data_IF_382151950274
#
_entry.id   IF_382151950274
#
_cell.length_a   1.000
_cell.length_b   1.000
_cell.length_c   1.000
_cell.angle_alpha   90.00
_cell.angle_beta   90.00
_cell.angle_gamma   90.00
#
_symmetry.space_group_name_H-M   'P 1'
#
loop_
_entity.id
_entity.type
_entity.pdbx_description
1 polymer ?
#
# COMPACT_ATOMS: atom_id res chain seq x y z
N UNK A 1 -25.68 -15.91 -31.34
CA UNK A 1 -25.00 -15.66 -30.39
C UNK A 1 -23.84 -15.34 -30.40
N UNK A 2 -22.82 -16.64 -30.68
CA UNK A 2 -21.05 -15.72 -31.22
C UNK A 2 -21.16 -14.70 -32.37
N UNK A 3 -21.93 -15.08 -33.89
CA UNK A 3 -21.78 -13.58 -34.23
C UNK A 3 -22.30 -12.59 -33.64
N UNK A 4 -23.37 -12.20 -32.93
CA UNK A 4 -23.59 -11.05 -32.08
C UNK A 4 -22.19 -10.89 -31.60
N UNK A 5 -22.00 -11.23 -30.64
CA UNK A 5 -20.19 -11.11 -29.89
C UNK A 5 -19.64 -10.37 -30.74
N UNK A 6 -19.21 -11.33 -32.35
CA UNK A 6 -18.03 -10.21 -32.96
C UNK A 6 -18.78 -8.91 -33.64
N UNK A 7 -20.13 -8.60 -33.49
CA UNK A 7 -20.61 -7.54 -34.20
C UNK A 7 -20.27 -6.32 -33.43
N UNK A 8 -20.48 -6.66 -32.07
CA UNK A 8 -20.98 -5.62 -30.90
C UNK A 8 -19.45 -5.63 -30.60
N UNK A 9 -18.50 -6.19 -31.06
CA UNK A 9 -16.90 -6.19 -30.44
C UNK A 9 -17.08 -6.83 -28.47
N UNK A 10 -17.80 -7.31 -27.99
CA UNK A 10 -17.50 -8.02 -27.05
C UNK A 10 -16.72 -9.52 -26.83
N UNK A 11 -16.20 -8.96 -25.72
CA UNK A 11 -14.97 -9.92 -25.62
C UNK A 11 -15.99 -11.06 -24.93
N UNK A 12 -15.11 -12.50 -25.24
CA UNK A 12 -15.81 -13.55 -24.78
C UNK A 12 -14.88 -13.72 -23.49
N UNK A 13 -15.54 -14.48 -22.07
CA UNK A 13 -15.13 -13.88 -20.43
C UNK A 13 -13.66 -15.14 -20.91
N UNK A 14 -13.69 -16.39 -21.31
CA UNK A 14 -12.62 -16.49 -21.81
C UNK A 14 -11.13 -16.17 -21.82
N UNK A 15 -11.60 -15.11 -23.06
CA UNK A 15 -10.04 -14.64 -23.36
C UNK A 15 -9.70 -13.39 -22.56
N UNK A 16 -10.73 -12.70 -21.45
CA UNK A 16 -10.54 -11.98 -20.85
C UNK A 16 -9.07 -12.27 -19.64
N UNK A 17 -9.56 -14.35 -19.17
CA UNK A 17 -8.32 -14.56 -18.35
C UNK A 17 -7.29 -14.79 -19.29
N UNK A 18 -6.86 -14.89 -20.31
CA UNK A 18 -6.01 -15.19 -20.89
C UNK A 18 -5.14 -13.61 -21.09
N UNK A 19 -5.58 -12.24 -21.42
CA UNK A 19 -5.18 -11.22 -21.22
C UNK A 19 -4.45 -11.20 -19.71
N UNK A 20 -5.58 -10.81 -19.20
CA UNK A 20 -5.10 -10.54 -17.31
C UNK A 20 -3.61 -11.48 -16.72
N UNK A 21 -2.90 -12.93 -17.47
CA UNK A 21 -1.92 -13.40 -17.25
C UNK A 21 -0.94 -12.70 -17.89
N UNK A 22 -0.97 -11.78 -18.91
CA UNK A 22 -0.29 -11.58 -20.28
C UNK A 22 0.88 -10.05 -19.20
N UNK A 23 -0.08 -9.05 -18.84
CA UNK A 23 0.20 -8.51 -18.24
C UNK A 23 1.17 -7.76 -17.46
N UNK A 24 2.30 -7.57 -17.64
CA UNK A 24 3.75 -7.41 -16.83
C UNK A 24 3.82 -5.56 -16.18
N UNK A 25 3.36 -5.68 -14.44
CA UNK A 25 3.15 -4.62 -14.05
C UNK A 25 4.44 -4.27 -13.24
N UNK A 26 5.18 -3.32 -12.91
CA UNK A 26 6.32 -3.23 -11.78
C UNK A 26 5.61 -3.67 -10.38
N UNK A 27 6.20 -4.74 -9.82
CA UNK A 27 5.41 -5.38 -8.55
C UNK A 27 5.64 -4.16 -7.25
N UNK A 28 4.58 -3.64 -6.72
CA UNK A 28 4.65 -3.12 -5.58
C UNK A 28 5.41 -3.77 -4.61
N UNK A 29 6.61 -3.28 -3.45
CA UNK A 29 7.02 -3.92 -2.74
C UNK A 29 6.18 -4.30 -1.24
N UNK A 30 5.25 -3.39 -1.62
CA UNK A 30 4.32 -3.66 0.25
C UNK A 30 3.45 -5.08 -0.45
N UNK A 31 3.31 -5.38 -1.64
CA UNK A 31 2.66 -6.57 -1.95
C UNK A 31 3.46 -7.85 -1.41
N UNK A 32 4.83 -7.92 -1.01
CA UNK A 32 5.32 -8.80 -0.22
C UNK A 32 5.05 -9.06 1.14
N UNK A 33 4.78 -8.01 1.41
CA UNK A 33 4.06 -7.84 3.05
C UNK A 33 2.63 -8.05 3.19
N UNK A 34 1.78 -7.84 2.12
CA UNK A 34 0.71 -8.09 2.30
C UNK A 34 0.02 -9.04 0.78
N UNK A 35 0.02 -10.38 1.41
CA UNK A 35 -0.31 -11.38 0.18
C UNK A 35 -1.93 -11.10 0.30
N UNK A 36 -2.25 -11.51 -1.51
CA UNK A 36 -3.67 -11.44 -1.42
C UNK A 36 -4.12 -12.42 -1.41
N UNK A 37 -5.52 -12.31 -0.54
CA UNK A 37 -6.31 -14.27 -0.41
C UNK A 37 -8.35 -13.02 -0.59
N UNK A 38 -8.45 -14.13 -1.19
CA UNK A 38 -10.06 -14.34 -1.52
C UNK A 38 -10.87 -15.07 -0.08
N UNK A 39 -11.61 -13.94 0.05
CA UNK A 39 -13.19 -14.48 0.78
C UNK A 39 -14.07 -14.50 0.37
N UNK A 40 -15.11 -14.92 0.46
CA UNK A 40 -16.78 -14.72 -0.13
C UNK A 40 -17.21 -13.50 0.84
N UNK A 41 -17.14 -13.51 2.26
CA UNK A 41 -17.54 -12.57 3.14
C UNK A 41 -17.26 -11.01 2.72
N UNK A 42 -18.36 -10.04 3.06
CA UNK A 42 -18.39 -8.61 2.56
C UNK A 42 -17.91 -8.10 4.21
N UNK A 43 -17.64 -8.97 5.26
CA UNK A 43 -16.88 -8.54 6.45
C UNK A 43 -15.22 -8.73 6.69
N UNK A 44 -14.51 -8.33 6.31
CA UNK A 44 -13.01 -9.11 6.76
C UNK A 44 -13.15 -8.83 8.55
N UNK A 45 -13.12 -10.11 8.98
CA UNK A 45 -12.75 -10.18 10.77
C UNK A 45 -11.70 -11.06 10.81
N UNK A 46 -10.46 -10.05 11.52
CA UNK A 46 -9.54 -10.75 12.47
C UNK A 46 -9.33 -10.30 13.67
N UNK A 47 -8.63 -11.37 14.71
CA UNK A 47 -8.39 -11.36 15.93
C UNK A 47 -6.86 -10.58 16.15
N UNK A 48 -7.12 -9.91 17.41
CA UNK A 48 -5.93 -8.94 18.06
C UNK A 48 -5.64 -9.64 19.10
N UNK A 49 -4.49 -9.43 20.07
CA UNK A 49 -4.04 -9.50 21.15
C UNK A 49 -3.22 -8.25 22.03
N UNK A 50 -4.01 -7.63 22.66
CA UNK A 50 -3.58 -6.46 23.63
C UNK A 50 -1.94 -6.73 23.48
N UNK A 51 -1.30 -5.60 23.19
CA UNK A 51 0.22 -5.49 23.07
C UNK A 51 1.11 -6.15 24.96
N UNK A 52 0.09 -5.37 26.10
CA UNK A 52 0.24 -5.84 27.39
C UNK A 52 0.29 -7.33 27.72
N UNK A 53 -0.57 -8.63 26.79
CA UNK A 53 -0.61 -9.81 26.84
C UNK A 53 0.09 -10.41 25.89
N UNK A 54 1.17 -9.42 24.55
CA UNK A 54 2.16 -10.27 23.99
C UNK A 54 3.30 -10.72 24.89
N UNK A 55 3.65 -10.06 26.08
CA UNK A 55 4.92 -10.54 26.76
C UNK A 55 4.77 -12.15 27.33
N UNK A 56 5.57 -13.01 27.49
CA UNK A 56 5.25 -14.39 28.19
C UNK A 56 5.45 -13.88 29.32
N UNK A 57 4.11 -14.43 30.33
CA UNK A 57 4.25 -14.48 31.43
C UNK A 57 4.51 -15.64 32.26
N UNK A 58 5.68 -15.23 33.11
CA UNK A 58 6.50 -15.97 33.84
C UNK A 58 5.46 -17.42 34.65
N UNK A 59 5.70 -18.61 34.49
CA UNK A 59 5.25 -19.58 35.54
C UNK A 59 6.16 -19.65 36.54
N UNK A 60 5.38 -20.02 38.16
CA UNK A 60 6.16 -20.16 38.80
C UNK A 60 6.43 -21.31 40.00
N UNK A 61 7.13 -21.43 40.44
CA UNK A 61 8.54 -22.67 40.80
C UNK A 61 7.38 -22.99 42.36
N UNK A 62 6.59 -24.76 42.02
CA UNK A 62 5.63 -25.24 43.84
C UNK A 62 6.47 -26.15 43.82
N UNK A 63 6.31 -26.18 45.40
CA UNK A 63 6.65 -27.27 45.74
C UNK A 63 6.06 -28.33 45.72
N UNK A 64 6.43 -29.90 46.29
CA UNK A 64 5.76 -31.12 45.68
C UNK A 64 4.23 -30.99 46.57
N UNK A 65 3.22 -31.98 45.92
CA UNK A 65 2.13 -31.44 46.26
C UNK A 65 1.85 -30.61 47.07
N UNK A 66 1.92 -29.40 46.47
CA UNK A 66 0.99 -28.29 46.22
C UNK A 66 0.24 -27.32 44.67
N UNK A 67 -0.89 -27.14 45.13
CA UNK A 67 -1.33 -26.93 44.13
C UNK A 67 -1.23 -25.73 43.23
N UNK A 68 -1.23 -26.19 41.98
CA UNK A 68 -0.98 -24.70 40.75
C UNK A 68 -2.13 -23.99 40.56
N UNK A 69 -0.75 -22.73 40.52
CA UNK A 69 -1.31 -21.40 40.96
C UNK A 69 -2.01 -20.83 39.53
N UNK A 70 -3.70 -20.18 39.41
CA UNK A 70 -4.54 -20.32 38.37
C UNK A 70 -3.82 -19.16 37.49
N UNK A 71 -3.76 -19.17 36.25
CA UNK A 71 -3.42 -18.02 35.29
C UNK A 71 -4.72 -17.50 34.81
N UNK A 72 -4.62 -16.48 33.97
CA UNK A 72 -5.28 -15.68 33.35
C UNK A 72 -6.05 -16.52 31.71
N UNK A 73 -6.88 -16.25 31.25
CA UNK A 73 -7.05 -16.31 29.55
C UNK A 73 -6.57 -14.78 29.29
N UNK A 74 -6.00 -14.84 28.09
CA UNK A 74 -5.55 -13.60 27.14
C UNK A 74 -6.48 -13.22 26.36
N UNK A 75 -7.02 -11.86 26.57
CA UNK A 75 -7.93 -11.30 26.01
C UNK A 75 -8.26 -11.07 24.56
N UNK A 76 -8.88 -11.41 23.69
CA UNK A 76 -8.64 -11.09 22.12
C UNK A 76 -9.52 -10.04 21.66
N UNK A 77 -9.03 -9.31 20.89
CA UNK A 77 -10.02 -8.39 20.61
C UNK A 77 -10.14 -8.85 18.74
N UNK A 78 -11.36 -8.56 18.68
CA UNK A 78 -12.11 -8.85 17.72
C UNK A 78 -12.68 -7.65 16.73
N UNK A 79 -12.06 -7.54 15.67
CA UNK A 79 -11.65 -6.60 14.22
C UNK A 79 -12.85 -6.76 13.36
N UNK A 80 -14.06 -6.28 13.20
CA UNK A 80 -14.64 -6.03 11.98
C UNK A 80 -14.81 -4.97 11.03
N UNK A 81 -14.12 -5.00 9.79
CA UNK A 81 -14.02 -4.26 8.60
C UNK A 81 -14.69 -4.54 7.80
N UNK A 82 -15.99 -3.39 6.73
CA UNK A 82 -16.78 -3.94 5.82
C UNK A 82 -15.42 -3.96 4.56
N UNK A 83 -15.16 -4.64 3.67
CA UNK A 83 -14.61 -4.53 2.75
C UNK A 83 -15.24 -3.34 1.35
N UNK A 84 -14.36 -2.31 0.96
CA UNK A 84 -14.89 -1.28 0.08
C UNK A 84 -14.84 -1.67 -1.07
N UNK A 85 -16.25 -1.13 -1.63
CA UNK A 85 -15.83 -1.67 -3.68
C UNK A 85 -15.68 -0.48 -4.58
N UNK A 86 -14.68 -1.28 -5.00
CA UNK A 86 -13.92 -0.44 -5.95
C UNK A 86 -14.48 -0.45 -7.75
N UNK A 87 -14.76 0.91 -8.59
CA UNK A 87 -15.47 0.50 -9.53
C UNK A 87 -15.22 1.55 -10.49
N UNK A 88 -14.68 0.99 -11.80
CA UNK A 88 -14.54 2.01 -12.71
C UNK A 88 -15.14 1.67 -13.95
N UNK A 89 -15.66 2.24 -14.93
CA UNK A 89 -16.04 2.63 -16.45
C UNK A 89 -15.61 2.88 -17.34
N UNK A 90 -15.64 2.85 -18.42
CA UNK A 90 -15.86 3.45 -19.57
C UNK A 90 -16.87 3.02 -20.83
N UNK A 91 -16.80 4.01 -21.57
CA UNK A 91 -18.06 3.72 -22.91
C UNK A 91 -17.28 3.80 -23.80
N UNK A 92 -17.96 2.81 -24.94
CA UNK A 92 -17.12 2.78 -26.39
C UNK A 92 -18.65 4.38 -26.80
N UNK A 93 -18.36 5.24 -27.20
CA UNK A 93 -19.41 6.41 -27.85
C UNK A 93 -19.50 5.77 -29.53
N UNK A 94 -20.96 6.12 -29.30
CA UNK A 94 -21.58 5.96 -30.88
C UNK A 94 -20.49 6.39 -32.00
N UNK A 95 -20.05 7.51 -31.64
CA UNK A 95 -19.28 8.41 -33.22
C UNK A 95 -18.29 7.70 -33.06
N UNK A 96 -17.40 6.60 -32.22
CA UNK A 96 -16.09 6.11 -32.01
C UNK A 96 -16.48 5.10 -32.78
N UNK A 97 -17.50 4.34 -32.45
CA UNK A 97 -18.25 3.01 -32.95
C UNK A 97 -18.61 2.85 -34.66
N UNK A 98 -19.11 4.35 -35.00
CA UNK A 98 -19.31 4.84 -36.42
C UNK A 98 -17.74 4.60 -37.04
N UNK A 99 -17.02 5.68 -36.43
CA UNK A 99 -16.06 5.82 -37.54
C UNK A 99 -15.03 4.24 -37.35
N UNK A 100 -14.80 3.68 -36.77
CA UNK A 100 -14.13 1.61 -36.53
C UNK A 100 -15.16 1.58 -37.37
N UNK A 101 -16.58 1.15 -37.70
CA UNK A 101 -17.14 0.40 -37.95
C UNK A 101 -16.68 0.47 -39.67
N UNK A 102 -16.20 1.97 -40.30
CA UNK A 102 -16.55 2.71 -41.52
C UNK A 102 -14.69 1.99 -42.48
N UNK A 103 -13.80 2.01 -41.55
CA UNK A 103 -12.63 1.99 -42.05
C UNK A 103 -11.38 0.56 -41.09
N UNK A 104 -12.13 0.42 -40.22
CA UNK A 104 -11.31 -0.75 -39.43
C UNK A 104 -11.44 -1.79 -39.61
N UNK A 105 -10.30 -2.70 -39.33
CA UNK A 105 -10.76 -4.37 -39.12
C UNK A 105 -11.04 -4.67 -37.90
N UNK A 106 -11.80 -6.03 -37.74
CA UNK A 106 -12.69 -6.45 -36.76
C UNK A 106 -12.01 -6.29 -35.84
N UNK A 107 -10.37 -7.21 -36.03
CA UNK A 107 -9.29 -7.01 -34.96
C UNK A 107 -8.47 -5.88 -34.17
N UNK A 108 -8.49 -4.73 -34.50
CA UNK A 108 -8.08 -3.84 -34.07
C UNK A 108 -8.99 -3.37 -33.20
N UNK A 109 -10.45 -3.38 -33.43
CA UNK A 109 -11.69 -2.99 -32.69
C UNK A 109 -11.42 -3.82 -31.31
N UNK A 110 -11.30 -5.17 -31.81
CA UNK A 110 -11.14 -5.61 -30.43
C UNK A 110 -10.06 -5.87 -29.39
N UNK A 111 -8.93 -5.46 -30.33
CA UNK A 111 -7.39 -4.82 -29.64
C UNK A 111 -7.77 -3.93 -28.53
N UNK A 112 -8.20 -2.87 -29.14
CA UNK A 112 -8.65 -1.35 -28.68
C UNK A 112 -9.49 -1.65 -27.25
N UNK A 113 -10.94 -2.57 -27.45
CA UNK A 113 -11.89 -2.20 -26.43
C UNK A 113 -10.65 -3.43 -25.07
N UNK A 114 -10.13 -4.22 -25.77
CA UNK A 114 -9.26 -5.18 -24.71
C UNK A 114 -8.26 -4.47 -24.22
N UNK A 115 -7.63 -3.56 -24.36
CA UNK A 115 -6.57 -2.46 -23.81
C UNK A 115 -7.82 -1.42 -22.56
N UNK A 116 -8.51 -1.32 -23.22
CA UNK A 116 -9.68 -0.75 -22.00
C UNK A 116 -10.08 -1.57 -20.74
N UNK A 117 -10.66 -2.83 -21.20
CA UNK A 117 -10.43 -3.66 -19.80
C UNK A 117 -9.36 -3.97 -18.96
N UNK A 118 -8.11 -3.73 -20.01
CA UNK A 118 -6.82 -4.08 -18.77
C UNK A 118 -6.46 -3.07 -18.35
N UNK A 119 -6.72 -1.77 -18.95
CA UNK A 119 -6.64 -0.37 -18.44
C UNK A 119 -7.55 -0.01 -16.81
N UNK A 120 -8.63 -0.44 -17.10
CA UNK A 120 -9.86 -0.54 -16.22
C UNK A 120 -9.77 -1.46 -14.87
N UNK A 121 -8.99 -2.67 -14.88
CA UNK A 121 -8.66 -3.69 -14.09
C UNK A 121 -7.35 -3.12 -13.42
N UNK A 122 -6.35 -2.35 -13.83
CA UNK A 122 -4.87 -1.78 -13.49
C UNK A 122 -5.74 -0.65 -12.55
N UNK A 123 -6.37 0.15 -12.85
CA UNK A 123 -6.93 1.10 -11.56
C UNK A 123 -7.10 0.30 -10.65
N UNK A 124 -8.00 -0.47 -10.45
CA UNK A 124 -9.02 -0.81 -9.77
C UNK A 124 -7.80 -1.69 -9.00
N UNK A 125 -6.25 -2.89 -9.09
CA UNK A 125 -5.54 -2.92 -8.33
C UNK A 125 -4.71 -1.64 -7.98
N UNK A 126 -4.63 -0.83 -8.75
CA UNK A 126 -3.80 0.40 -8.20
C UNK A 126 -4.15 1.21 -6.71
N UNK A 127 -5.69 1.01 -6.89
CA UNK A 127 -6.17 1.73 -5.49
C UNK A 127 -5.58 0.54 -4.18
N UNK A 128 -6.10 -0.66 -4.44
CA UNK A 128 -5.54 -1.69 -3.46
C UNK A 128 -4.33 -1.27 -3.27
N UNK A 129 -2.92 -1.28 -4.04
CA UNK A 129 -2.26 -0.95 -3.89
C UNK A 129 -1.75 0.73 -2.71
N UNK A 130 -2.55 1.66 -3.47
CA UNK A 130 -2.75 2.64 -2.94
C UNK A 130 -2.96 2.57 -1.22
N UNK A 131 -4.54 1.90 -0.71
CA UNK A 131 -4.86 1.78 0.49
C UNK A 131 -3.71 0.84 1.52
N UNK A 132 -2.85 -0.49 0.76
CA UNK A 132 -1.73 -1.13 1.31
C UNK A 132 -0.93 -0.02 2.16
N UNK A 133 -0.67 1.10 1.15
CA UNK A 133 0.58 1.66 1.51
C UNK A 133 0.32 2.56 2.34
N UNK A 134 -0.84 3.18 2.25
CA UNK A 134 -1.33 4.12 3.16
C UNK A 134 -1.22 3.68 4.16
N UNK A 135 -1.98 2.23 4.68
CA UNK A 135 -2.12 1.44 5.56
C UNK A 135 -0.74 1.81 6.38
N UNK A 136 0.59 1.77 5.96
CA UNK A 136 2.29 0.98 5.97
C UNK A 136 2.08 2.89 6.33
N UNK A 137 2.28 3.54 6.01
CA UNK A 137 2.63 5.35 6.29
C UNK A 137 1.63 5.78 7.79
N UNK A 138 0.60 5.64 7.90
CA UNK A 138 -0.35 6.12 9.13
C UNK A 138 -1.47 5.09 9.58
N UNK A 139 -0.60 4.05 9.23
CA UNK A 139 -1.90 2.83 10.30
C UNK A 139 -3.42 3.23 10.09
N UNK A 140 -3.63 3.73 9.18
CA UNK A 140 -5.13 4.30 8.91
C UNK A 140 -5.22 3.88 7.26
N UNK A 141 -6.98 3.52 7.07
CA UNK A 141 -6.81 3.36 5.61
C UNK A 141 -8.09 4.90 5.48
N UNK A 142 -8.00 6.26 4.29
CA UNK A 142 -9.02 6.87 4.35
C UNK A 142 -9.93 6.98 3.14
N UNK A 143 -11.01 6.72 2.75
CA UNK A 143 -11.67 6.38 1.96
C UNK A 143 -12.75 8.35 1.51
N UNK A 144 -11.85 8.81 0.82
CA UNK A 144 -12.16 10.32 0.71
C UNK A 144 -13.24 10.10 -0.59
N UNK A 145 -13.80 9.69 -1.33
CA UNK A 145 -14.09 9.48 -3.06
C UNK A 145 -16.26 9.05 -3.21
N UNK A 146 -16.41 9.98 -4.00
CA UNK A 146 -17.40 9.75 -4.81
C UNK A 146 -18.63 9.83 -3.70
N UNK A 147 -18.86 10.67 -2.81
CA UNK A 147 -19.27 11.28 -1.32
C UNK A 147 -19.38 10.02 0.08
N UNK A 148 -18.51 9.15 -0.41
CA UNK A 148 -18.00 7.98 1.02
C UNK A 148 -16.77 8.88 1.84
N UNK A 149 -16.82 8.91 3.10
CA UNK A 149 -15.73 9.83 3.85
C UNK A 149 -15.88 8.43 5.48
N UNK A 150 -14.83 7.96 5.25
CA UNK A 150 -14.88 6.55 5.99
C UNK A 150 -13.26 6.44 5.98
N UNK A 151 -12.80 6.72 7.32
CA UNK A 151 -11.42 6.22 7.72
C UNK A 151 -11.14 5.04 8.61
N UNK A 152 -10.73 3.82 8.41
CA UNK A 152 -10.46 2.90 8.77
C UNK A 152 -9.27 2.69 9.71
N UNK A 153 -9.30 2.81 10.75
CA UNK A 153 -8.80 2.31 11.80
C UNK A 153 -8.16 1.09 12.45
N UNK A 154 -6.72 0.89 11.81
CA UNK A 154 -6.37 -0.64 12.78
C UNK A 154 -6.23 -0.78 13.93
N UNK A 155 -6.26 0.63 14.93
CA UNK A 155 -5.77 0.58 16.40
C UNK A 155 -4.18 0.10 16.06
N UNK A 156 -3.69 0.98 15.60
CA UNK A 156 -2.19 1.22 15.63
C UNK A 156 -1.94 2.23 17.08
N UNK A 157 -0.88 1.70 17.81
CA UNK A 157 -0.96 2.42 19.10
C UNK A 157 -0.68 3.89 18.69
N UNK A 158 -1.46 5.43 19.47
CA UNK A 158 -0.78 6.24 19.06
C UNK A 158 0.48 6.88 19.24
N UNK A 159 1.19 5.94 20.37
CA UNK A 159 2.45 6.52 20.66
C UNK A 159 3.36 5.58 19.68
N UNK A 160 3.17 4.93 18.91
CA UNK A 160 3.80 3.67 17.57
C UNK A 160 3.84 4.70 16.55
N UNK A 161 2.78 5.69 16.60
CA UNK A 161 2.87 6.46 15.00
C UNK A 161 3.61 8.09 14.88
N UNK A 162 3.71 7.93 16.40
CA UNK A 162 3.92 9.67 17.03
C UNK A 162 5.87 9.50 16.80
N UNK A 163 6.70 8.70 16.29
CA UNK A 163 7.76 9.07 16.03
C UNK A 163 8.08 9.79 15.04
N UNK A 164 9.59 10.93 15.47
CA UNK A 164 10.05 11.43 14.68
C UNK A 164 11.38 11.53 14.18
N UNK A 165 12.17 11.76 12.92
CA UNK A 165 13.06 11.20 12.18
C UNK A 165 13.39 12.50 11.78
N UNK A 166 14.71 12.80 12.27
CA UNK A 166 15.49 14.16 11.64
C UNK A 166 16.55 13.05 10.69
N UNK A 167 16.30 13.38 9.74
CA UNK A 167 17.02 12.94 8.36
C UNK A 167 18.37 14.39 7.79
N UNK A 168 18.63 14.97 8.48
CA UNK A 168 19.53 16.55 8.62
C UNK A 168 21.07 15.52 8.56
N UNK A 169 22.00 16.25 7.92
CA UNK A 169 23.12 15.82 7.68
C UNK A 169 24.30 15.14 8.95
N UNK A 170 23.55 15.98 10.17
CA UNK A 170 24.66 16.43 11.27
C UNK A 170 23.26 15.27 12.19
N UNK A 171 22.37 15.13 12.15
CA UNK A 171 21.74 14.44 12.79
C UNK A 171 22.21 13.20 13.52
N UNK A 172 21.66 12.63 14.98
CA UNK A 172 22.07 11.49 15.31
C UNK A 172 20.60 10.47 14.91
N UNK A 173 20.84 9.99 13.51
CA UNK A 173 19.87 9.34 13.22
C UNK A 173 20.28 7.92 13.83
N UNK A 174 21.23 6.93 14.18
CA UNK A 174 21.60 5.85 15.06
C UNK A 174 20.33 5.90 16.07
N UNK A 175 20.69 7.01 17.50
CA UNK A 175 20.07 6.96 18.24
C UNK A 175 18.68 7.38 18.51
N UNK A 176 18.31 7.45 17.45
CA UNK A 176 17.16 7.92 16.65
C UNK A 176 16.32 6.47 16.62
N UNK A 177 17.08 5.64 15.56
CA UNK A 177 16.40 4.68 15.66
C UNK A 177 16.87 3.54 16.91
N UNK A 178 17.76 3.52 17.18
CA UNK A 178 18.13 2.87 18.89
C UNK A 178 16.32 3.80 19.35
N UNK A 179 16.08 4.28 19.44
CA UNK A 179 14.82 4.89 20.44
C UNK A 179 13.73 4.45 19.66
N UNK A 180 13.76 3.94 18.76
CA UNK A 180 12.71 2.76 17.94
C UNK A 180 12.67 1.66 18.37
N UNK A 181 13.25 1.23 18.75
CA UNK A 181 13.56 0.01 18.73
C UNK A 181 13.75 -0.70 20.18
N UNK A 182 14.35 0.46 21.04
CA UNK A 182 13.94 0.18 22.55
C UNK A 182 12.11 0.40 23.08
N UNK A 183 11.49 1.21 22.56
CA UNK A 183 10.41 1.61 22.23
C UNK A 183 9.68 -0.05 21.68
N UNK A 184 9.77 -0.58 20.53
CA UNK A 184 9.35 -1.83 20.09
C UNK A 184 9.65 -2.93 20.77
N UNK A 185 10.98 -3.25 22.05
CA UNK A 185 11.66 -3.94 22.97
C UNK A 185 10.70 -4.07 24.06
N UNK A 186 9.92 -3.12 24.48
CA UNK A 186 9.26 -2.91 25.50
C UNK A 186 8.00 -2.84 25.42
N UNK A 187 7.37 -3.47 24.36
CA UNK A 187 5.98 -4.43 23.83
C UNK A 187 6.05 -5.52 23.36
N UNK A 188 7.77 -5.78 23.50
CA UNK A 188 7.84 -7.32 23.47
C UNK A 188 7.58 -7.82 22.02
N UNK A 189 8.36 -6.49 21.38
CA UNK A 189 8.31 -6.77 19.62
C UNK A 189 9.81 -6.72 19.25
N UNK A 190 10.22 -7.49 18.61
CA UNK A 190 11.84 -6.97 17.41
C UNK A 190 11.51 -6.88 16.27
N UNK A 191 12.10 -5.68 15.85
CA UNK A 191 11.99 -4.77 14.68
C UNK A 191 12.74 -5.60 13.44
N UNK A 192 12.05 -6.17 12.58
CA UNK A 192 12.80 -6.83 11.61
C UNK A 192 13.06 -6.14 10.00
N UNK A 193 12.14 -5.11 10.20
CA UNK A 193 12.05 -4.81 8.65
C UNK A 193 11.71 -2.76 8.66
N UNK A 194 12.21 -2.59 7.88
CA UNK A 194 12.11 -0.66 7.24
C UNK A 194 11.67 -0.59 6.15
N UNK A 195 10.51 0.04 5.74
CA UNK A 195 9.78 0.74 4.43
C UNK A 195 10.20 2.51 4.53
N UNK A 196 11.12 2.58 3.39
CA UNK A 196 11.23 3.86 3.32
C UNK A 196 10.60 4.72 1.65
N UNK A 197 11.93 5.62 1.36
CA UNK A 197 11.95 6.29 0.06
C UNK A 197 13.34 5.65 0.06
N UNK A 198 13.72 6.21 -1.37
CA UNK A 198 14.90 6.12 -1.87
C UNK A 198 15.81 7.46 -1.55
N UNK A 199 14.79 8.37 -1.18
CA UNK A 199 15.36 9.58 -0.99
C UNK A 199 15.96 9.55 0.56
N UNK A 200 15.17 8.95 1.14
CA UNK A 200 15.45 9.39 2.86
C UNK A 200 16.66 8.07 3.06
N UNK A 201 16.94 6.97 2.31
CA UNK A 201 18.03 5.88 2.45
C UNK A 201 19.38 6.97 1.75
N UNK A 202 19.51 7.61 0.75
CA UNK A 202 20.10 8.49 0.39
C UNK A 202 20.66 9.58 1.35
N UNK A 203 19.75 10.32 2.17
CA UNK A 203 20.12 10.90 3.22
C UNK A 203 20.60 10.44 4.57
N UNK A 204 20.57 9.34 5.00
CA UNK A 204 20.94 8.44 5.77
C UNK A 204 22.45 7.96 5.76
N UNK A 205 22.54 7.52 4.17
CA UNK A 205 23.34 6.73 3.55
C UNK A 205 25.06 8.10 3.64
N UNK A 206 24.10 9.68 4.11
CA UNK A 206 25.33 10.88 3.63
C UNK A 206 25.26 11.45 5.05
N UNK A 207 24.43 10.85 5.88
CA UNK A 207 24.62 11.24 7.07
C UNK A 207 25.84 11.37 8.16
N UNK A 208 26.56 12.08 8.55
CA UNK A 208 27.67 12.43 8.98
C UNK A 208 28.10 11.18 10.49
N UNK A 209 27.20 11.01 11.38
CA UNK A 209 27.14 9.98 12.40
C UNK A 209 27.23 8.05 11.53
N UNK A 210 26.06 8.05 10.74
CA UNK A 210 26.36 7.25 9.89
C UNK A 210 27.75 6.63 9.28
N UNK A 211 27.95 7.87 8.61
CA UNK A 211 29.34 7.74 8.13
C UNK A 211 30.37 7.40 8.69
N UNK A 212 30.19 7.79 9.86
CA UNK A 212 31.78 8.07 10.99
C UNK A 212 31.28 6.63 11.79
N UNK A 213 30.35 5.66 11.87
CA UNK A 213 29.82 4.01 12.16
C UNK A 213 30.85 3.32 11.46
N UNK A 214 30.58 3.54 10.04
CA UNK A 214 30.56 2.71 9.02
C UNK A 214 32.27 3.06 8.50
N UNK A 215 32.70 3.78 8.13
CA UNK A 215 33.81 4.02 7.65
C UNK A 215 34.44 4.68 9.00
N UNK A 216 34.80 4.90 9.76
CA UNK A 216 35.69 5.15 11.12
C UNK A 216 35.50 6.80 10.80
N UNK A 217 36.47 7.27 11.81
CA UNK A 217 36.54 8.37 11.47
C UNK A 217 37.91 9.19 10.48
N UNK A 218 38.83 8.63 9.71
CA UNK A 218 39.40 8.24 8.78
C UNK A 218 38.87 8.89 7.54
N UNK A 219 37.27 7.76 7.59
CA UNK A 219 36.55 7.99 6.36
C UNK A 219 35.30 8.98 6.37
N UNK A 220 35.26 9.62 7.05
CA UNK A 220 34.27 10.61 8.06
C UNK A 220 33.97 11.74 6.66
N UNK A 221 32.54 11.95 5.92
CA UNK A 221 32.37 12.67 4.12
C UNK A 221 32.60 11.42 3.31
N UNK A 222 33.32 10.12 2.78
CA UNK A 222 32.95 9.46 2.07
C UNK A 222 31.21 8.99 2.37
N UNK A 223 30.27 8.99 1.15
CA UNK A 223 29.31 7.97 1.09
C UNK A 223 29.23 6.97 1.07
N UNK A 224 28.18 6.48 1.97
CA UNK A 224 28.40 5.15 2.34
C UNK A 224 27.80 4.52 1.31
N UNK A 225 27.89 3.14 1.02
CA UNK A 225 27.56 2.14 0.22
C UNK A 225 26.29 1.61 0.46
N UNK A 226 25.14 1.06 -0.48
CA UNK A 226 24.04 1.01 -0.13
C UNK A 226 23.88 -0.33 0.71
N UNK A 227 24.90 -1.25 0.18
CA UNK A 227 25.02 -2.27 0.90
C UNK A 227 25.83 -2.81 2.60
N UNK A 228 26.65 -1.39 2.51
CA UNK A 228 27.48 -1.01 3.76
C UNK A 228 26.14 -0.67 5.26
N UNK A 229 25.34 0.06 4.50
CA UNK A 229 24.18 0.88 5.49
C UNK A 229 23.17 -0.29 5.76
N UNK A 230 23.13 -1.48 4.59
CA UNK A 230 21.95 -2.25 5.14
C UNK A 230 22.77 -3.01 5.87
N UNK A 231 23.87 -3.39 5.80
CA UNK A 231 24.67 -4.76 6.74
C UNK A 231 24.67 -3.79 7.93
N UNK A 232 25.24 -2.38 8.15
CA UNK A 232 24.56 -1.83 9.88
C UNK A 232 24.05 -1.89 10.31
N UNK A 233 22.81 -1.84 9.05
CA UNK A 233 21.03 -1.47 9.94
C UNK A 233 21.26 -2.29 10.38
N UNK A 234 21.44 -4.58 9.99
CA UNK A 234 21.46 -5.32 10.43
C UNK A 234 21.55 -6.05 11.48
N UNK A 235 22.97 -5.62 11.48
CA UNK A 235 23.87 -5.56 12.45
C UNK A 235 23.67 -5.26 13.93
N UNK A 236 23.51 -3.62 13.75
CA UNK A 236 23.03 -2.52 15.07
C UNK A 236 21.59 -2.53 15.72
N UNK A 237 20.72 -2.92 14.57
CA UNK A 237 19.33 -2.49 15.14
C UNK A 237 18.53 -4.06 14.74
N UNK A 238 19.09 -4.80 14.31
CA UNK A 238 18.08 -5.89 13.94
C UNK A 238 17.37 -5.97 12.76
N UNK A 239 17.41 -5.01 11.72
CA UNK A 239 16.94 -4.65 10.27
C UNK A 239 16.99 -5.29 9.50
N UNK A 240 16.71 -6.74 9.12
CA UNK A 240 17.11 -7.54 8.41
C UNK A 240 16.18 -7.25 6.35
N UNK A 241 15.38 -6.53 6.70
CA UNK A 241 14.54 -6.54 5.60
C UNK A 241 14.36 -4.93 5.41
N UNK A 242 15.32 -4.08 4.21
CA UNK A 242 14.80 -2.78 4.34
C UNK A 242 14.14 -2.63 2.70
N UNK A 243 13.16 -2.01 2.46
CA UNK A 243 11.86 -1.73 1.45
C UNK A 243 11.90 -0.69 1.20
N UNK A 244 12.32 -0.15 -0.14
CA UNK A 244 12.18 0.76 -0.99
C UNK A 244 11.46 0.97 -1.67
N UNK A 245 10.22 1.73 -1.56
CA UNK A 245 9.08 2.37 -2.09
C UNK A 245 9.48 3.76 -2.70
N UNK A 246 9.40 3.81 -4.25
CA UNK A 246 9.62 5.20 -5.05
C UNK A 246 8.77 5.30 -5.98
N UNK A 247 7.80 4.47 -6.32
CA UNK A 247 6.82 3.96 -7.14
C UNK A 247 5.40 5.17 -7.10
N UNK A 248 5.05 5.81 -8.16
CA UNK A 248 4.04 6.71 -8.67
C UNK A 248 2.90 5.89 -9.44
N UNK A 249 1.65 6.75 -9.09
CA UNK A 249 0.43 6.52 -9.41
C UNK A 249 -0.42 7.96 -9.81
N UNK A 250 -1.54 7.58 -11.01
CA UNK A 250 -1.75 8.90 -11.54
C UNK A 250 -3.60 8.90 -10.03
N UNK A 251 -3.28 9.86 -9.30
CA UNK A 251 -4.42 10.36 -8.09
C UNK A 251 -5.49 10.88 -8.99
N UNK A 252 -5.59 11.47 -10.39
CA UNK A 252 -6.87 11.76 -10.44
C UNK A 252 -6.73 12.27 -11.83
N UNK A 253 -7.37 12.15 -12.83
CA UNK A 253 -7.29 12.29 -14.27
C UNK A 253 -8.86 13.27 -14.40
N UNK A 254 -7.83 14.55 -14.87
CA UNK A 254 -9.06 15.61 -15.56
C UNK A 254 -8.79 15.80 -16.97
N UNK A 255 -9.58 15.83 -17.73
CA UNK A 255 -9.62 16.66 -18.84
C UNK A 255 -9.65 18.24 -18.98
N UNK A 256 -8.46 18.66 -19.68
CA UNK A 256 -8.31 19.95 -19.20
C UNK A 256 -9.26 21.32 -20.23
N UNK A 257 -8.65 21.95 -20.37
CA UNK A 257 -9.95 22.97 -21.09
C UNK A 257 -9.58 22.91 -22.77
N UNK A 258 -8.48 22.21 -22.94
CA UNK A 258 -7.78 21.94 -24.47
C UNK A 258 -8.57 20.65 -24.55
N UNK A 259 -8.96 19.99 -24.05
CA UNK A 259 -9.56 18.45 -23.94
C UNK A 259 -8.93 17.43 -23.84
N UNK A 260 -7.47 17.75 -23.30
CA UNK A 260 -6.48 16.78 -23.41
C UNK A 260 -6.65 16.24 -21.91
N UNK A 261 -6.41 15.05 -21.17
CA UNK A 261 -6.57 14.52 -20.17
C UNK A 261 -5.24 14.72 -19.57
N UNK A 262 -5.20 15.33 -17.99
CA UNK A 262 -4.01 15.71 -17.21
C UNK A 262 -3.94 14.42 -16.26
N UNK A 263 -2.87 14.03 -15.85
CA UNK A 263 -2.42 13.23 -15.19
C UNK A 263 -2.43 13.83 -14.24
N UNK A 264 -2.45 14.19 -12.13
CA UNK A 264 -1.81 14.14 -11.47
C UNK A 264 -0.91 13.10 -10.48
N UNK A 265 0.43 12.89 -10.77
CA UNK A 265 1.50 11.46 -10.19
C UNK A 265 1.36 11.97 -8.67
N UNK A 266 1.10 11.15 -7.75
CA UNK A 266 1.31 10.98 -6.59
C UNK A 266 2.40 9.87 -6.42
N UNK A 267 2.80 9.37 -4.86
CA UNK A 267 3.57 8.28 -4.26
C UNK A 267 2.96 7.48 -3.66
N UNK A 268 2.92 6.25 -3.96
CA UNK A 268 2.23 5.12 -3.44
C UNK A 268 3.03 5.03 -1.54
N UNK A 269 4.08 5.38 -1.41
CA UNK A 269 4.49 5.53 0.24
C UNK A 269 4.97 7.07 -0.26
N UNK A 270 4.61 7.66 0.96
CA UNK A 270 5.11 9.02 1.11
C UNK A 270 6.48 9.11 1.69
N UNK A 271 7.24 10.38 0.80
CA UNK A 271 8.75 10.76 1.08
C UNK A 271 9.29 10.94 2.76
N UNK A 272 7.97 11.55 3.60
CA UNK A 272 7.68 11.68 4.66
C UNK A 272 7.50 11.04 5.71
N UNK A 273 7.90 9.53 5.43
CA UNK A 273 7.66 8.98 6.33
C UNK A 273 8.29 7.53 6.46
N UNK A 274 8.67 6.86 7.63
CA UNK A 274 9.84 5.71 7.54
C UNK A 274 9.14 5.11 8.45
N UNK A 275 8.70 4.02 8.11
CA UNK A 275 7.75 2.90 8.82
C UNK A 275 8.69 1.60 9.24
N UNK A 276 8.93 1.68 10.39
CA UNK A 276 9.68 0.17 11.19
C UNK A 276 8.61 -0.90 11.17
N UNK A 277 8.92 -1.91 11.20
CA UNK A 277 8.21 -3.21 11.30
C UNK A 277 8.34 -4.32 11.54
N UNK A 278 7.69 -5.30 12.38
CA UNK A 278 7.75 -6.35 12.80
C UNK A 278 6.99 -7.65 12.10
N UNK A 279 7.53 -8.06 11.24
CA UNK A 279 7.40 -8.94 10.38
C UNK A 279 7.11 -10.27 10.88
N UNK A 280 6.08 -11.48 10.60
CA UNK A 280 6.05 -12.76 10.75
C UNK A 280 6.60 -13.77 10.41
N UNK A 281 7.34 -14.79 11.08
CA UNK A 281 8.80 -15.82 10.67
C UNK A 281 7.94 -15.70 8.79
N UNK A 282 7.27 -15.69 8.30
CA UNK A 282 6.75 -16.25 6.94
C UNK A 282 7.32 -14.23 6.07
N UNK A 283 7.38 -13.66 6.97
CA UNK A 283 7.86 -11.69 6.11
C UNK A 283 6.44 -11.20 6.34
N UNK A 284 5.48 -11.74 6.61
CA UNK A 284 4.14 -10.98 6.26
C UNK A 284 3.61 -10.19 7.31
N UNK A 285 3.21 -9.21 7.16
CA UNK A 285 1.75 -8.25 8.42
C UNK A 285 0.74 -8.46 8.02
N UNK A 286 0.12 -8.42 6.94
CA UNK A 286 -1.05 -8.91 6.44
C UNK A 286 -1.28 -9.55 5.48
N UNK A 287 -2.68 -9.40 5.38
CA UNK A 287 -3.19 -10.00 3.82
C UNK A 287 -3.91 -8.67 3.20
N UNK A 288 -4.23 -8.91 2.05
CA UNK A 288 -5.08 -8.15 1.20
C UNK A 288 -6.11 -8.87 0.79
N UNK A 289 -7.04 -8.70 1.75
CA UNK A 289 -8.14 -9.66 1.64
C UNK A 289 -9.41 -8.80 0.52
N UNK A 290 -9.43 -9.87 -0.78
CA UNK A 290 -10.69 -9.48 -1.52
C UNK A 290 -11.93 -10.50 -1.25
N UNK A 291 -12.84 -9.97 -1.71
CA UNK A 291 -14.28 -10.35 -1.53
C UNK A 291 -14.73 -10.31 -3.31
N UNK A 292 -15.94 -11.17 -3.42
CA UNK A 292 -16.79 -11.03 -4.39
C UNK A 292 -17.73 -9.74 -4.59
N UNK A 293 -17.56 -9.00 -5.90
CA UNK A 293 -18.56 -7.89 -6.12
C UNK A 293 -19.55 -8.76 -6.09
N UNK A 294 -20.73 -7.70 -5.87
CA UNK A 294 -22.21 -7.91 -6.37
C UNK A 294 -22.49 -8.68 -8.02
N UNK A 295 -21.17 -8.52 -8.92
CA UNK A 295 -21.27 -8.98 -10.22
C UNK A 295 -21.46 -10.59 -10.15
N UNK A 296 -20.48 -10.75 -9.30
CA UNK A 296 -20.32 -12.32 -9.44
C UNK A 296 -21.68 -13.14 -8.93
N UNK A 297 -22.78 -12.94 -8.57
CA UNK A 297 -23.66 -13.52 -8.73
C UNK A 297 -24.38 -13.97 -10.26
N UNK A 298 -23.93 -13.33 -11.36
CA UNK A 298 -23.82 -13.27 -12.68
C UNK A 298 -23.06 -13.67 -13.07
N UNK A 299 -23.13 -15.13 -13.30
CA UNK A 299 -21.58 -15.76 -13.93
C UNK A 299 -21.93 -15.68 -15.66
N UNK A 300 -23.06 -15.74 -15.66
CA UNK A 300 -23.44 -15.42 -17.61
C UNK A 300 -22.86 -14.11 -17.71
N UNK A 301 -22.68 -13.03 -17.33
CA UNK A 301 -22.28 -11.85 -17.35
C UNK A 301 -20.38 -11.33 -17.25
N UNK A 302 -19.67 -12.39 -16.85
CA UNK A 302 -18.33 -12.08 -15.94
C UNK A 302 -17.24 -12.66 -16.78
N UNK A 303 -16.71 -12.13 -17.05
CA UNK A 303 -14.90 -12.76 -17.02
C UNK A 303 -14.55 -12.36 -16.14
N UNK A 304 -13.52 -13.38 -14.91
CA UNK A 304 -12.69 -13.36 -14.03
C UNK A 304 -11.65 -12.49 -14.38
N UNK A 305 -10.69 -11.33 -14.47
CA UNK A 305 -9.73 -10.96 -14.88
C UNK A 305 -8.86 -11.41 -13.98
N UNK A 306 -8.27 -12.11 -14.32
CA UNK A 306 -6.36 -12.05 -13.16
C UNK A 306 -5.46 -10.70 -14.13
N UNK A 307 -5.73 -9.70 -13.65
CA UNK A 307 -5.15 -8.12 -14.15
C UNK A 307 -3.70 -7.91 -13.87
N UNK A 308 -3.21 -9.64 -13.52
CA UNK A 308 -1.87 -8.73 -12.79
C UNK A 308 -0.76 -10.19 -13.09
N UNK A 309 -1.88 -11.45 -13.06
CA UNK A 309 -1.02 -12.60 -12.39
C UNK A 309 -1.21 -13.12 -11.00
N UNK A 310 -1.04 -11.60 -10.11
CA UNK A 310 -1.02 -11.55 -8.62
C UNK A 310 -2.13 -11.17 -8.14
N UNK A 311 -3.19 -10.82 -9.09
CA UNK A 311 -4.59 -10.50 -7.76
C UNK A 311 -5.56 -10.30 -9.09
N UNK A 312 -6.26 -12.02 -8.46
CA UNK A 312 -7.30 -12.39 -9.54
C UNK A 312 -8.31 -12.58 -9.55
N UNK A 313 -8.68 -11.45 -8.75
CA UNK A 313 -10.25 -11.08 -7.99
C UNK A 313 -10.43 -9.70 -8.93
N UNK A 314 -10.33 -9.27 -9.59
CA UNK A 314 -11.07 -8.37 -10.45
C UNK A 314 -12.05 -8.46 -11.60
N UNK A 315 -13.48 -7.98 -11.37
CA UNK A 315 -14.40 -8.76 -12.44
C UNK A 315 -14.51 -7.77 -13.36
N UNK A 316 -14.29 -8.17 -14.68
CA UNK A 316 -14.71 -7.10 -16.04
C UNK A 316 -16.08 -7.48 -16.76
N UNK A 317 -17.08 -6.64 -16.65
CA UNK A 317 -18.58 -6.76 -17.07
C UNK A 317 -18.10 -5.86 -18.25
N UNK A 318 -19.33 -6.65 -19.38
CA UNK A 318 -19.19 -5.66 -20.60
C UNK A 318 -20.92 -5.75 -21.01
N UNK A 319 -21.72 -3.83 -21.02
CA UNK A 319 -23.20 -4.33 -21.14
C UNK A 319 -23.15 -3.24 -22.42
N UNK A 320 -24.70 -3.56 -23.17
CA UNK A 320 -24.43 -2.18 -24.53
C UNK A 320 -26.05 -1.78 -23.68
N UNK A 321 -25.86 -0.44 -23.77
CA UNK A 321 -26.68 0.38 -24.28
C UNK A 321 -27.71 0.84 -25.35
N UNK A 322 -28.74 0.96 -24.89
CA UNK A 322 -29.45 1.06 -26.30
C UNK A 322 -29.87 2.77 -26.86
N UNK A 323 -30.36 3.43 -26.05
CA UNK A 323 -30.23 4.52 -26.25
C UNK A 323 -29.80 5.79 -25.36
N UNK A 324 -28.50 6.21 -25.58
CA UNK A 324 -27.76 6.28 -26.98
C UNK A 324 -27.14 4.31 -27.08
N UNK A 325 -27.30 4.27 -28.44
CA UNK A 325 -26.08 2.77 -28.29
C UNK A 325 -24.67 2.80 -28.34
N UNK A 326 -24.43 2.31 -27.25
CA UNK A 326 -22.94 2.25 -26.44
C UNK A 326 -22.55 1.26 -25.76
N UNK A 327 -21.43 0.53 -25.52
CA UNK A 327 -21.07 -0.49 -25.33
C UNK A 327 -20.25 0.21 -23.65
N UNK A 328 -20.44 -0.41 -23.00
CA UNK A 328 -19.88 0.13 -21.29
C UNK A 328 -18.97 -1.46 -21.39
N UNK A 329 -17.67 -1.06 -20.43
CA UNK A 329 -16.88 -1.60 -20.26
C UNK A 329 -16.83 -1.38 -18.60
N UNK A 330 -16.76 -2.13 -17.54
CA UNK A 330 -16.83 -1.87 -16.15
C UNK A 330 -15.95 -2.72 -15.81
N UNK A 331 -14.93 -2.24 -14.82
CA UNK A 331 -13.89 -3.38 -13.97
C UNK A 331 -14.39 -2.83 -12.38
N UNK A 332 -14.48 -3.87 -11.48
CA UNK A 332 -14.99 -4.15 -10.17
C UNK A 332 -14.52 -4.69 -9.48
N UNK A 333 -13.66 -4.71 -7.90
CA UNK A 333 -13.57 -5.26 -6.84
C UNK A 333 -13.51 -4.91 -5.51
N UNK A 334 -13.84 -5.83 -4.56
CA UNK A 334 -14.30 -5.76 -3.26
C UNK A 334 -12.93 -6.27 -2.44
N UNK A 335 -12.67 -4.72 -2.00
CA UNK A 335 -10.86 -4.93 -1.69
C UNK A 335 -11.24 -4.05 0.30
N UNK A 336 -10.45 -4.71 1.14
CA UNK A 336 -9.50 -4.14 2.06
C UNK A 336 -8.35 -4.96 3.03
N UNK A 337 -7.44 -3.99 2.94
CA UNK A 337 -6.25 -4.63 3.81
C UNK A 337 -6.48 -5.05 4.73
N UNK A 338 -6.00 -6.19 5.68
CA UNK A 338 -5.92 -6.40 6.73
C UNK A 338 -4.25 -6.85 7.56
N UNK A 339 -4.65 -6.08 8.87
CA UNK A 339 -3.29 -5.54 9.51
C UNK A 339 -3.23 -6.83 10.45
N UNK A 340 -2.40 -8.30 10.40
CA UNK A 340 -2.14 -8.92 11.54
C UNK A 340 -2.18 -8.64 13.15
N UNK A 341 -1.36 -7.71 13.19
CA UNK A 341 -0.83 -7.14 14.57
C UNK A 341 -0.86 -5.38 14.61
N UNK A 342 -1.90 -5.00 14.79
CA UNK A 342 -1.58 -3.20 15.01
C UNK A 342 -0.34 -2.68 15.69
N UNK A 343 0.26 -3.58 16.81
CA UNK A 343 1.49 -3.11 17.16
C UNK A 343 2.99 -3.76 16.62
N UNK A 344 2.57 -4.25 15.69
CA UNK A 344 4.26 -4.37 14.70
C UNK A 344 4.49 -3.43 14.21
N UNK A 345 3.59 -2.42 14.29
CA UNK A 345 3.81 -1.04 12.68
C UNK A 345 4.63 0.22 14.01
N UNK A 346 5.59 0.87 13.91
CA UNK A 346 6.63 1.85 14.03
C UNK A 346 6.71 2.64 13.27
N UNK A 347 5.77 4.26 12.81
CA UNK A 347 5.94 5.04 12.23
C UNK A 347 6.62 6.41 11.98
N UNK A 348 7.31 6.79 11.62
CA UNK A 348 8.22 7.78 11.82
C UNK A 348 7.95 8.52 11.18
N UNK A 349 7.68 10.09 11.22
CA UNK A 349 7.70 11.28 10.70
C UNK A 349 8.83 11.96 10.59
N UNK A 350 9.32 12.14 9.07
CA UNK A 350 10.50 13.14 8.95
C UNK A 350 10.21 13.98 8.68
N UNK A 351 11.07 14.52 9.80
CA UNK A 351 11.07 16.21 9.62
C UNK A 351 11.72 16.82 8.43
N UNK A 352 11.47 17.67 8.20
CA UNK A 352 11.99 18.55 7.13
C UNK A 352 13.28 18.72 7.55
N UNK A 353 13.97 19.26 7.37
CA UNK A 353 15.74 20.21 7.36
C UNK A 353 14.78 21.28 7.71
N UNK A 354 15.33 21.98 9.20
CA UNK A 354 15.09 23.08 9.15
C UNK A 354 16.02 24.04 8.18
N UNK A 355 14.64 25.27 7.69
CA UNK A 355 15.87 26.17 7.36
C UNK A 355 16.38 26.52 8.19
N UNK A 356 17.89 26.76 8.35
CA UNK A 356 18.39 27.43 9.40
C UNK A 356 17.72 28.87 8.98
N UNK A 357 17.70 29.37 10.39
CA UNK A 357 17.12 30.62 10.52
C UNK A 357 17.56 31.95 9.60
N UNK A 358 16.57 32.35 8.86
CA UNK A 358 16.46 33.75 8.43
C UNK A 358 16.89 34.99 9.78
N UNK A 359 17.38 34.57 10.15
CA UNK A 359 17.88 35.73 11.28
C UNK A 359 17.11 37.27 10.75
N UNK A 360 15.97 37.71 10.77
CA UNK A 360 15.78 38.52 10.49
C UNK A 360 16.57 39.96 11.66
N UNK A 361 17.63 39.98 11.73
CA UNK A 361 17.83 41.11 12.02
C UNK A 361 17.57 42.58 11.69
N UNK A 362 16.42 42.78 11.84
CA UNK A 362 15.85 44.11 12.20
C UNK A 362 16.28 45.28 13.48
N UNK A 363 17.31 45.81 12.80
CA UNK A 363 17.67 47.04 13.48
C UNK A 363 17.11 48.17 13.11
N UNK A 364 16.11 48.59 14.28
CA UNK A 364 15.16 49.90 14.09
C UNK A 364 16.59 50.91 14.48
N UNK A 365 16.27 51.73 13.36
CA UNK A 365 16.93 53.11 13.33
C UNK A 365 16.01 53.99 13.49
N UNK A 366 16.14 54.68 14.65
CA UNK A 366 15.30 55.50 14.94
C UNK A 366 16.76 57.21 14.43
N UNK A 367 16.42 58.22 14.28
CA UNK A 367 16.41 59.49 14.38
C UNK A 367 16.11 60.52 13.43
N UNK A 368 15.88 61.62 13.89
CA UNK A 368 15.60 62.74 13.28
C UNK A 368 14.40 62.75 12.81
#
# INVERSE_FOLDING_TARGET
MEWEKKIFGMIPNDEWLNVGLNVTRPNDPVDTLFGDERTSNLVAKWQSIASEFQIPVMAQFHGFDTEAKTTFRVPVDTHNIEKGLIKVKINQSERLRALTRAGVQNDEMFDYVMNDGIRLADQVVTRTKVAKNELMASGQVTIVENGLNLTVDYGVPAANVAFTLDLSANADIPAQIQTIVDAALAQGKTITGMMTSRKNITKMRSNAEIQKAINGNIGAGALVRRSALDAYLEEEFGIVTIITNDLTYGADAVIGADGRPSITTERYFPDNKVTFFTATPAGRLGIGLWGDPPEADRPDLLGNVNASGQSPFVYIHQWMEDDPAVLWTKASGLFMPVLYDPQSLFIATVTPANAEGGAEGGEGGAAG
#
